data_IF_736593508081
#
_entry.id   IF_736593508081
#
_cell.length_a   1.000
_cell.length_b   1.000
_cell.length_c   1.000
_cell.angle_alpha   90.00
_cell.angle_beta   90.00
_cell.angle_gamma   90.00
#
_symmetry.space_group_name_H-M   'P 1'
#
loop_
_entity.id
_entity.type
_entity.pdbx_description
1 polymer ?
#
# COMPACT_ATOMS: atom_id res chain seq x y z
N UNK A 1 -34.88 -7.72 5.03
CA UNK A 1 -34.71 -9.20 4.28
C UNK A 1 -33.65 -8.96 3.65
N UNK A 2 -33.05 -10.27 3.22
CA UNK A 2 -31.91 -10.07 1.88
C UNK A 2 -32.72 -10.44 0.93
N UNK A 3 -32.37 -10.18 -0.08
CA UNK A 3 -33.55 -10.14 -1.20
C UNK A 3 -33.11 -11.31 -2.05
N UNK A 4 -34.40 -12.46 -2.41
CA UNK A 4 -33.93 -13.73 -2.83
C UNK A 4 -32.66 -13.92 -4.16
N UNK A 5 -32.01 -12.85 -4.62
CA UNK A 5 -30.89 -12.54 -5.39
C UNK A 5 -29.85 -12.83 -4.39
N UNK A 6 -29.12 -12.35 -3.51
CA UNK A 6 -28.51 -12.61 -2.20
C UNK A 6 -28.15 -14.16 -2.05
N UNK A 7 -29.18 -14.32 -2.12
CA UNK A 7 -28.90 -16.32 -2.07
C UNK A 7 -28.35 -17.04 -2.99
N UNK A 8 -27.90 -17.01 -4.49
CA UNK A 8 -27.27 -17.25 -5.17
C UNK A 8 -26.27 -16.57 -4.66
N UNK A 9 -26.15 -15.55 -4.44
CA UNK A 9 -24.73 -15.29 -4.53
C UNK A 9 -24.01 -16.28 -3.41
N UNK A 10 -24.45 -15.92 -2.12
CA UNK A 10 -23.83 -16.49 -1.01
C UNK A 10 -23.53 -18.03 -1.30
N UNK A 11 -23.94 -19.12 -2.20
CA UNK A 11 -24.18 -20.00 -2.70
C UNK A 11 -23.29 -20.10 -3.45
N UNK A 12 -22.78 -19.65 -4.33
CA UNK A 12 -21.62 -19.17 -5.64
C UNK A 12 -20.54 -19.10 -4.44
N UNK A 13 -20.50 -18.26 -3.49
CA UNK A 13 -19.43 -18.22 -2.77
C UNK A 13 -18.93 -19.22 -1.61
N UNK A 14 -19.86 -19.73 -1.17
CA UNK A 14 -19.72 -20.74 -0.02
C UNK A 14 -19.45 -21.85 -1.25
N UNK A 15 -19.86 -22.12 -2.47
CA UNK A 15 -19.26 -23.55 -3.46
C UNK A 15 -17.77 -22.57 -3.67
N UNK A 16 -17.49 -21.47 -3.73
CA UNK A 16 -15.98 -21.06 -4.16
C UNK A 16 -15.60 -21.55 -3.18
N UNK A 17 -15.85 -21.18 -1.59
CA UNK A 17 -14.99 -21.66 -0.65
C UNK A 17 -14.85 -22.93 -0.57
N UNK A 18 -15.82 -23.94 -0.74
CA UNK A 18 -15.32 -25.40 -0.64
C UNK A 18 -14.56 -26.05 -1.65
N UNK A 19 -14.39 -25.42 -2.75
CA UNK A 19 -13.64 -25.83 -3.64
C UNK A 19 -12.32 -25.45 -3.33
N UNK A 20 -11.91 -23.92 -3.54
CA UNK A 20 -10.46 -23.44 -3.58
C UNK A 20 -9.85 -23.41 -2.13
N UNK A 21 -10.88 -23.73 -1.27
CA UNK A 21 -10.15 -23.64 0.38
C UNK A 21 -9.06 -24.47 0.31
N UNK A 22 -9.63 -25.83 0.44
CA UNK A 22 -8.68 -27.00 0.45
C UNK A 22 -7.53 -26.75 -0.43
N UNK A 23 -7.45 -26.41 -1.42
CA UNK A 23 -6.38 -26.33 -2.08
C UNK A 23 -5.37 -25.05 -1.61
N UNK A 24 -6.36 -23.76 -1.03
CA UNK A 24 -5.15 -22.90 -0.78
C UNK A 24 -4.81 -23.64 0.79
N UNK A 25 -5.18 -23.89 1.39
CA UNK A 25 -5.07 -25.05 2.94
C UNK A 25 -4.22 -26.21 2.65
N UNK A 26 -3.96 -26.35 1.71
CA UNK A 26 -2.80 -27.23 1.25
C UNK A 26 -1.51 -26.42 0.94
N UNK A 27 -1.52 -25.32 -0.41
CA UNK A 27 -0.84 -24.96 -1.15
C UNK A 27 -0.16 -23.95 0.15
N UNK A 28 -0.86 -22.82 0.93
CA UNK A 28 -0.52 -21.80 1.97
C UNK A 28 -1.08 -22.05 3.40
N UNK A 29 -1.26 -23.17 3.90
CA UNK A 29 -1.58 -23.16 5.14
C UNK A 29 -1.42 -23.12 6.11
N UNK A 30 0.05 -23.09 6.39
CA UNK A 30 0.52 -22.15 7.41
C UNK A 30 0.24 -20.90 7.59
N UNK A 31 -0.08 -20.38 6.49
CA UNK A 31 -0.55 -18.73 6.85
C UNK A 31 -2.17 -18.84 6.87
N UNK A 32 -2.69 -19.37 6.10
CA UNK A 32 -4.24 -19.06 6.09
C UNK A 32 -4.98 -20.17 7.54
N UNK A 33 -4.51 -21.36 7.76
CA UNK A 33 -5.14 -21.83 9.08
C UNK A 33 -5.42 -20.91 10.58
N UNK A 34 -4.63 -20.15 10.79
CA UNK A 34 -4.25 -19.44 11.84
C UNK A 34 -5.84 -18.39 11.66
N UNK A 35 -6.03 -17.99 10.80
CA UNK A 35 -7.21 -16.98 10.46
C UNK A 35 -8.31 -17.59 10.09
N UNK A 36 -8.54 -18.65 10.61
CA UNK A 36 -9.75 -19.63 10.03
C UNK A 36 -10.47 -18.95 10.98
N UNK A 37 -11.12 -19.31 11.91
CA UNK A 37 -11.69 -18.53 12.73
C UNK A 37 -12.19 -16.76 12.74
N UNK A 38 -11.00 -15.92 12.58
CA UNK A 38 -11.70 -14.82 12.06
C UNK A 38 -12.17 -14.48 11.05
N UNK A 39 -11.81 -15.02 9.78
CA UNK A 39 -12.49 -15.50 8.41
C UNK A 39 -13.73 -15.72 8.41
N UNK A 40 -14.76 -16.87 9.96
CA UNK A 40 -15.68 -16.93 9.88
C UNK A 40 -16.38 -16.38 11.06
N UNK A 41 -16.29 -15.19 11.63
CA UNK A 41 -16.73 -14.09 12.16
C UNK A 41 -16.13 -14.71 13.70
N UNK A 42 -15.39 -15.66 14.16
CA UNK A 42 -14.78 -16.43 15.55
C UNK A 42 -13.47 -15.80 16.22
N UNK A 43 -12.98 -14.65 15.78
CA UNK A 43 -11.99 -14.38 15.89
C UNK A 43 -12.24 -13.13 16.61
N UNK A 44 -11.86 -13.36 17.88
CA UNK A 44 -12.02 -11.72 19.03
C UNK A 44 -10.56 -11.16 18.59
N UNK A 45 -11.26 -9.85 18.44
CA UNK A 45 -9.68 -8.87 17.51
C UNK A 45 -8.86 -9.03 18.86
N UNK A 46 -7.44 -9.07 18.63
CA UNK A 46 -6.30 -8.72 19.56
C UNK A 46 -6.62 -7.47 19.75
N UNK A 47 -6.45 -7.19 20.69
CA UNK A 47 -5.99 -5.66 21.54
C UNK A 47 -5.10 -5.30 20.83
N UNK A 48 -4.10 -4.18 20.54
CA UNK A 48 -2.71 -3.08 20.57
C UNK A 48 -2.71 -3.45 22.02
N UNK A 49 -1.29 -3.95 22.34
CA UNK A 49 -0.46 -4.16 23.76
C UNK A 49 -0.50 -2.53 23.86
N UNK A 50 -1.19 -2.17 25.34
CA UNK A 50 -0.93 -0.56 25.56
C UNK A 50 0.29 -0.20 25.63
N UNK A 51 1.28 0.85 24.87
CA UNK A 51 1.78 1.30 24.94
C UNK A 51 2.56 0.90 26.12
N UNK A 52 4.15 1.37 26.40
CA UNK A 52 4.44 0.81 28.31
C UNK A 52 4.14 1.95 29.48
N UNK A 53 3.53 2.85 28.68
CA UNK A 53 3.99 4.66 29.72
C UNK A 53 1.71 4.95 29.90
N UNK A 54 0.62 4.04 29.42
CA UNK A 54 -0.17 4.63 30.37
C UNK A 54 -0.60 3.81 31.75
N UNK A 55 -0.93 4.85 32.63
CA UNK A 55 -1.48 3.96 34.25
C UNK A 55 -2.29 3.45 33.94
N UNK A 56 -2.12 2.33 34.91
CA UNK A 56 -2.86 1.24 34.51
C UNK A 56 -4.14 1.30 35.29
N UNK A 57 -5.18 2.01 34.62
CA UNK A 57 -6.60 2.40 35.27
C UNK A 57 -7.20 0.75 34.82
N UNK A 58 -8.06 0.76 36.12
CA UNK A 58 -9.03 -0.60 36.30
C UNK A 58 -10.18 -0.60 35.15
N UNK A 59 -10.44 -1.37 34.83
CA UNK A 59 -11.55 -1.47 33.29
C UNK A 59 -10.74 -1.79 32.47
N UNK A 60 -11.43 -3.07 31.89
CA UNK A 60 -11.33 -3.74 30.26
C UNK A 60 -12.33 -2.67 30.00
N UNK A 61 -11.13 -1.37 28.96
CA UNK A 61 -11.55 -1.02 27.89
C UNK A 61 -12.55 -2.04 26.54
N UNK A 62 -13.78 -1.72 26.67
CA UNK A 62 -15.00 -2.80 25.92
C UNK A 62 -14.37 -2.95 24.14
N UNK A 63 -13.65 -3.82 23.64
CA UNK A 63 -13.57 -4.17 22.07
C UNK A 63 -13.67 -3.07 21.02
N UNK A 64 -15.00 -2.28 21.67
CA UNK A 64 -15.23 -0.91 20.49
C UNK A 64 -16.37 -0.13 21.01
N UNK A 65 -15.71 0.96 21.19
CA UNK A 65 -16.70 1.83 21.76
C UNK A 65 -17.70 2.61 21.00
N UNK A 66 -18.97 2.95 21.22
CA UNK A 66 -19.86 3.67 20.26
C UNK A 66 -19.72 4.75 19.47
N UNK A 67 -19.55 4.36 18.04
CA UNK A 67 -19.21 5.90 17.56
C UNK A 67 -18.43 5.34 16.75
N UNK A 68 -16.90 4.81 16.79
CA UNK A 68 -16.01 4.82 15.61
C UNK A 68 -16.10 4.61 14.32
N UNK A 69 -14.68 4.79 13.91
CA UNK A 69 -14.64 4.03 12.06
C UNK A 69 -14.41 2.67 11.79
N UNK A 70 -14.44 2.30 11.50
CA UNK A 70 -14.60 1.19 10.71
C UNK A 70 -13.78 1.37 8.94
N UNK A 71 -12.14 1.21 9.16
CA UNK A 71 -11.31 1.33 7.87
C UNK A 71 -11.42 -0.27 7.59
N UNK A 72 -11.08 -0.12 6.12
CA UNK A 72 -11.29 -1.64 5.17
C UNK A 72 -10.04 -1.39 4.22
N UNK A 73 -9.00 -2.04 4.86
CA UNK A 73 -8.05 -1.99 3.45
C UNK A 73 -7.52 -3.54 3.08
N UNK A 74 -7.35 -3.71 1.84
CA UNK A 74 -7.48 -5.40 1.50
C UNK A 74 -5.93 -5.72 1.65
N UNK A 75 -5.26 -4.62 1.48
CA UNK A 75 -3.76 -4.87 0.84
C UNK A 75 -2.84 -4.50 2.07
N UNK A 76 -1.10 -4.62 1.52
CA UNK A 76 -0.27 -4.15 2.20
C UNK A 76 -0.40 -2.13 1.35
N UNK A 77 -0.41 -2.16 0.46
CA UNK A 77 -0.82 -0.61 0.03
C UNK A 77 -1.59 -0.26 0.81
N UNK A 78 -2.53 -0.78 0.87
CA UNK A 78 -4.08 0.48 1.30
C UNK A 78 -4.27 0.00 2.95
N UNK A 79 -3.65 -1.04 3.21
CA UNK A 79 -3.11 -0.48 4.82
C UNK A 79 -2.24 0.94 4.99
N UNK A 80 -1.58 0.76 3.77
CA UNK A 80 -0.49 2.06 4.19
C UNK A 80 -1.33 3.70 3.84
N UNK A 81 -1.80 3.14 3.04
CA UNK A 81 -2.76 4.82 2.47
C UNK A 81 -4.00 4.58 4.20
N UNK A 82 -4.45 3.79 4.43
CA UNK A 82 -5.42 3.73 5.78
C UNK A 82 -4.69 4.42 6.87
N UNK A 83 -3.64 4.28 7.01
CA UNK A 83 -2.38 4.30 8.04
C UNK A 83 -2.47 5.75 7.86
N UNK A 84 -2.31 6.57 6.79
CA UNK A 84 -1.86 7.90 6.40
C UNK A 84 -2.96 8.61 6.15
N UNK A 85 -4.25 8.21 5.73
CA UNK A 85 -5.63 9.06 6.71
C UNK A 85 -5.44 8.80 8.18
N UNK A 86 -5.38 7.94 8.77
CA UNK A 86 -6.14 7.91 10.10
C UNK A 86 -5.42 8.93 10.97
N UNK A 87 -3.94 8.95 10.56
CA UNK A 87 -3.19 9.79 11.55
C UNK A 87 -3.34 10.94 11.66
N UNK A 88 -4.37 11.92 11.05
CA UNK A 88 -4.77 13.26 11.09
C UNK A 88 -6.49 12.75 11.64
N UNK A 89 -6.68 12.20 11.80
CA UNK A 89 -8.03 11.67 12.47
C UNK A 89 -7.95 11.95 14.14
N UNK A 90 -9.46 12.87 14.93
CA UNK A 90 -8.98 12.80 16.47
C UNK A 90 -8.60 11.35 17.22
N UNK A 91 -7.44 11.80 18.15
CA UNK A 91 -6.17 10.44 18.90
C UNK A 91 -7.46 9.35 19.14
N UNK A 92 -8.78 10.02 19.87
CA UNK A 92 -9.72 9.76 20.62
C UNK A 92 -10.80 9.10 20.12
N UNK A 93 -11.16 9.34 18.55
CA UNK A 93 -11.78 8.70 17.64
C UNK A 93 -11.45 6.77 17.92
N UNK A 94 -12.35 6.29 18.01
CA UNK A 94 -12.67 4.60 18.12
C UNK A 94 -11.91 4.06 16.59
N UNK A 95 -10.98 3.38 16.60
CA UNK A 95 -10.60 2.93 14.91
C UNK A 95 -10.66 1.33 15.12
N UNK A 96 -11.84 0.46 14.07
CA UNK A 96 -11.12 -0.76 13.43
C UNK A 96 -10.68 -0.60 12.21
N UNK A 97 -9.98 -1.89 11.93
CA UNK A 97 -9.35 -1.87 10.86
C UNK A 97 -9.78 -3.43 10.47
N UNK A 98 -9.66 -3.42 9.30
CA UNK A 98 -10.04 -4.75 8.96
C UNK A 98 -8.89 -4.94 7.72
N UNK A 99 -8.27 -5.96 6.96
CA UNK A 99 -7.85 -6.94 6.46
C UNK A 99 -7.98 -7.83 5.57
N UNK A 100 -7.70 -8.30 3.69
CA UNK A 100 -7.71 -9.48 3.75
C UNK A 100 -6.21 -10.41 4.01
N UNK A 101 -5.99 -10.53 3.30
CA UNK A 101 -4.00 -10.59 3.20
C UNK A 101 -3.72 -10.61 4.24
N UNK A 102 -2.46 -11.78 4.51
CA UNK A 102 -1.47 -11.82 6.04
C UNK A 102 -0.45 -11.15 5.83
N UNK A 103 -0.49 -10.65 5.38
CA UNK A 103 0.75 -9.16 4.87
C UNK A 103 0.02 -8.22 4.87
N UNK A 104 -0.75 -7.79 4.75
CA UNK A 104 -1.85 -6.88 5.05
C UNK A 104 -2.13 -6.50 6.54
N UNK A 105 -2.34 -7.58 6.83
CA UNK A 105 -2.13 -7.36 8.27
C UNK A 105 -1.44 -7.52 9.52
N UNK A 106 -0.26 -7.50 9.14
CA UNK A 106 0.90 -7.56 9.59
C UNK A 106 1.53 -6.76 9.66
N UNK A 107 1.16 -5.32 8.24
CA UNK A 107 1.01 -4.28 7.97
C UNK A 107 0.74 -3.55 8.73
N UNK A 108 -1.01 -3.62 8.80
CA UNK A 108 -1.94 -2.77 9.58
C UNK A 108 -1.38 -2.85 10.61
N UNK A 109 -1.06 -4.05 11.72
CA UNK A 109 -1.06 -3.95 13.04
C UNK A 109 0.21 -3.31 13.09
N UNK A 110 1.23 -3.61 12.12
CA UNK A 110 2.53 -2.60 12.78
C UNK A 110 2.37 -0.93 12.21
N UNK A 111 1.43 -0.38 11.80
CA UNK A 111 1.11 0.86 11.12
C UNK A 111 -0.07 1.54 12.18
N UNK A 112 -0.50 0.57 13.23
CA UNK A 112 -2.01 1.15 13.83
C UNK A 112 -2.06 0.44 14.90
N UNK A 113 -0.36 -0.06 15.26
CA UNK A 113 -0.22 -0.16 17.09
C UNK A 113 -0.72 1.06 17.88
N UNK A 114 -1.26 0.33 18.88
CA UNK A 114 -1.50 1.68 19.98
C UNK A 114 -3.09 2.50 19.39
N UNK A 115 -3.32 2.47 17.96
CA UNK A 115 -4.03 3.71 18.10
C UNK A 115 -5.79 2.70 17.36
N UNK A 116 -5.20 1.57 16.48
CA UNK A 116 -6.60 0.78 16.01
C UNK A 116 -6.54 -1.11 16.69
N UNK A 117 -8.00 -1.16 16.89
CA UNK A 117 -7.99 -2.37 16.90
C UNK A 117 -7.84 -3.34 15.41
N UNK A 118 -6.94 -4.08 14.77
CA UNK A 118 -7.02 -4.67 13.29
C UNK A 118 -7.35 -6.17 13.60
N UNK A 119 -8.25 -6.66 12.51
CA UNK A 119 -8.88 -7.95 12.24
C UNK A 119 -8.92 -8.25 10.70
N UNK A 120 -9.22 -9.36 10.81
CA UNK A 120 -9.48 -9.69 9.18
C UNK A 120 -10.79 -9.75 8.97
N UNK A 121 -11.01 -9.23 7.85
CA UNK A 121 -12.42 -9.34 7.25
C UNK A 121 -12.73 -10.46 7.54
N UNK A 122 -14.15 -10.84 7.88
CA UNK A 122 -15.13 -12.57 7.40
C UNK A 122 -14.73 -12.52 5.85
N UNK A 123 -15.21 -13.71 6.02
CA UNK A 123 -15.96 -13.93 4.23
C UNK A 123 -16.84 -13.94 4.17
N UNK A 124 -17.34 -12.99 2.85
CA UNK A 124 -18.33 -12.64 2.61
C UNK A 124 -19.75 -13.53 2.61
N UNK A 125 -20.26 -14.17 3.50
CA UNK A 125 -20.86 -14.80 4.25
C UNK A 125 -22.07 -14.02 5.15
N UNK A 126 -23.27 -14.05 4.70
CA UNK A 126 -24.36 -13.35 5.94
C UNK A 126 -24.16 -13.91 7.10
N UNK A 127 -23.86 -15.18 7.48
CA UNK A 127 -23.71 -15.35 9.12
C UNK A 127 -22.15 -14.61 9.52
N UNK A 128 -21.36 -15.36 8.75
CA UNK A 128 -20.08 -14.26 9.21
C UNK A 128 -19.67 -12.87 9.64
N UNK A 129 -20.45 -12.55 8.43
CA UNK A 129 -20.70 -11.05 8.61
C UNK A 129 -21.20 -10.63 9.81
N UNK A 130 -22.54 -11.14 10.35
CA UNK A 130 -23.27 -10.88 11.37
C UNK A 130 -22.24 -11.17 12.46
N UNK A 131 -22.22 -12.14 12.34
CA UNK A 131 -21.18 -13.11 13.98
C UNK A 131 -19.98 -11.50 14.15
N UNK A 132 -19.49 -11.32 12.76
CA UNK A 132 -18.14 -10.12 13.38
C UNK A 132 -19.06 -8.81 13.78
N UNK A 133 -20.28 -8.21 13.21
CA UNK A 133 -20.74 -6.94 13.90
C UNK A 133 -21.20 -7.43 15.48
N UNK A 134 -21.70 -8.09 15.84
CA UNK A 134 -22.19 -8.74 17.15
C UNK A 134 -21.14 -8.62 17.74
N UNK A 135 -19.52 -9.37 17.48
CA UNK A 135 -18.94 -9.37 18.31
C UNK A 135 -17.40 -8.69 18.35
N UNK A 136 -17.54 -7.98 16.94
CA UNK A 136 -16.69 -6.13 17.01
C UNK A 136 -17.17 -4.96 17.08
N UNK A 137 -18.05 -4.71 17.73
CA UNK A 137 -19.43 -3.71 17.84
C UNK A 137 -20.30 -4.16 19.43
N UNK A 138 -20.07 -4.93 20.29
CA UNK A 138 -20.92 -5.13 21.30
C UNK A 138 -21.34 -3.82 21.74
N UNK A 139 -21.24 -3.19 22.00
CA UNK A 139 -21.93 -1.30 22.38
C UNK A 139 -22.64 -0.62 21.11
N UNK A 140 -22.45 -1.04 20.01
CA UNK A 140 -23.05 -0.56 18.82
C UNK A 140 -22.43 -0.75 17.74
N UNK A 141 -23.25 -0.31 16.16
CA UNK A 141 -22.48 -0.33 15.28
C UNK A 141 -21.25 1.17 15.38
N UNK A 142 -20.21 1.02 14.35
CA UNK A 142 -19.61 2.37 14.13
C UNK A 142 -20.36 3.25 13.17
N UNK A 143 -20.10 4.48 13.38
CA UNK A 143 -20.47 5.44 12.09
C UNK A 143 -20.80 5.27 10.76
N UNK A 144 -19.54 5.15 10.55
CA UNK A 144 -18.90 4.66 9.24
C UNK A 144 -18.09 3.67 8.57
N UNK A 145 -18.20 3.18 7.70
CA UNK A 145 -17.32 2.13 7.22
C UNK A 145 -16.44 2.85 6.19
N UNK A 146 -15.58 2.55 5.85
CA UNK A 146 -14.54 3.62 4.66
C UNK A 146 -13.67 2.53 3.99
N UNK A 147 -14.64 2.07 3.05
CA UNK A 147 -13.52 1.18 2.16
C UNK A 147 -12.43 1.59 1.09
N UNK A 148 -11.15 1.51 1.30
CA UNK A 148 -10.31 1.77 0.45
C UNK A 148 -10.22 1.33 -1.29
N UNK A 149 -9.99 2.07 -1.80
CA UNK A 149 -9.70 1.92 -3.49
C UNK A 149 -10.65 0.99 -4.14
N UNK A 150 -11.54 0.59 -3.40
CA UNK A 150 -12.93 0.30 -4.06
C UNK A 150 -13.49 -1.53 -4.37
N UNK A 151 -13.24 -2.15 -3.38
CA UNK A 151 -13.53 -3.63 -3.10
C UNK A 151 -14.72 -3.63 -2.32
N UNK A 152 -15.94 -3.58 -3.41
CA UNK A 152 -17.19 -4.05 -2.73
C UNK A 152 -17.60 -5.18 -3.13
N UNK A 153 -17.77 -5.31 -1.21
CA UNK A 153 -18.48 -6.82 -0.58
C UNK A 153 -19.86 -6.61 -0.69
N UNK A 154 -20.62 -7.41 -1.39
CA UNK A 154 -22.10 -7.25 -1.74
C UNK A 154 -22.54 -7.54 0.17
N UNK A 155 -22.84 -8.53 0.71
CA UNK A 155 -23.11 -8.67 2.34
C UNK A 155 -22.48 -7.66 2.99
N UNK A 156 -21.17 -7.83 3.04
CA UNK A 156 -20.89 -6.56 4.55
C UNK A 156 -21.53 -5.42 3.91
N UNK A 157 -21.56 -4.65 2.70
CA UNK A 157 -22.09 -3.34 2.49
C UNK A 157 -23.73 -3.17 2.72
N UNK A 158 -24.49 -4.61 2.22
CA UNK A 158 -25.91 -4.54 2.61
C UNK A 158 -26.15 -4.83 4.15
N UNK A 159 -25.59 -5.55 4.96
CA UNK A 159 -25.14 -5.49 6.88
C UNK A 159 -25.20 -4.25 7.40
N UNK A 160 -24.06 -3.59 6.71
CA UNK A 160 -23.47 -2.17 7.22
C UNK A 160 -24.95 -1.00 6.88
N UNK A 161 -25.45 -1.37 5.81
CA UNK A 161 -26.89 -0.54 5.32
C UNK A 161 -27.80 -0.91 6.55
N UNK A 162 -28.16 -1.99 6.72
CA UNK A 162 -28.67 -2.45 7.44
C UNK A 162 -28.78 -1.98 8.77
N UNK A 163 -27.37 -1.77 9.51
CA UNK A 163 -27.10 -1.61 10.99
C UNK A 163 -27.00 0.11 10.65
N UNK A 164 -27.13 0.51 9.80
CA UNK A 164 -27.39 2.11 9.26
C UNK A 164 -25.85 2.70 9.30
N UNK A 165 -24.97 2.27 8.73
CA UNK A 165 -23.50 2.67 8.82
C UNK A 165 -23.69 3.53 7.70
N UNK A 166 -22.58 4.48 7.74
CA UNK A 166 -22.51 5.12 6.40
C UNK A 166 -21.56 4.54 5.56
N UNK A 167 -21.60 4.64 4.32
CA UNK A 167 -20.36 3.90 3.68
C UNK A 167 -19.85 5.03 2.73
N UNK A 168 -18.47 4.48 2.92
CA UNK A 168 -17.75 5.17 2.36
C UNK A 168 -16.45 5.08 1.77
N UNK A 169 -16.04 5.89 0.35
CA UNK A 169 -14.83 5.16 -0.36
C UNK A 169 -14.27 6.69 -0.35
N UNK A 170 -12.46 6.00 0.10
CA UNK A 170 -11.55 7.08 0.24
C UNK A 170 -10.13 6.31 -0.58
N UNK A 171 -10.16 7.04 -1.50
CA UNK A 171 -8.99 6.86 -2.62
C UNK A 171 -9.00 5.97 -3.70
N UNK A 172 -10.48 6.42 -3.84
CA UNK A 172 -11.52 5.01 -4.86
C UNK A 172 -10.84 5.31 -6.44
N UNK A 173 -10.65 4.16 -6.76
CA UNK A 173 -9.89 4.00 -8.27
C UNK A 173 -11.19 2.67 -8.85
N UNK A 174 -10.87 3.43 -10.32
CA UNK A 174 -11.88 2.64 -11.22
C UNK A 174 -10.95 2.28 -12.49
N UNK A 175 -10.37 1.36 -12.16
CA UNK A 175 -9.60 1.46 -13.74
C UNK A 175 -9.89 0.60 -14.73
N UNK A 176 -9.30 0.58 -16.01
CA UNK A 176 -10.11 -0.27 -17.62
C UNK A 176 -10.90 -1.08 -17.52
N UNK A 177 -10.08 -1.96 -16.94
CA UNK A 177 -10.29 -3.64 -16.86
C UNK A 177 -11.78 -3.71 -15.87
N UNK A 178 -11.69 -3.26 -14.59
CA UNK A 178 -12.72 -2.75 -13.87
C UNK A 178 -13.66 -2.19 -14.13
N UNK A 179 -13.48 -1.42 -14.51
CA UNK A 179 -15.09 -0.55 -15.58
C UNK A 179 -15.72 -1.44 -16.41
N UNK A 180 -14.85 -2.29 -17.33
CA UNK A 180 -15.46 -3.22 -18.40
C UNK A 180 -16.19 -3.95 -18.28
N UNK A 181 -15.64 -4.92 -17.18
CA UNK A 181 -16.39 -5.69 -15.97
C UNK A 181 -17.50 -5.34 -15.23
N UNK A 182 -17.55 -4.28 -14.43
CA UNK A 182 -18.87 -3.29 -13.94
C UNK A 182 -19.86 -2.63 -14.86
N UNK A 183 -19.60 -2.64 -16.24
CA UNK A 183 -20.56 -2.83 -17.24
C UNK A 183 -20.72 -3.37 -18.05
N UNK A 184 -20.40 -4.93 -17.95
CA UNK A 184 -20.97 -5.80 -18.00
C UNK A 184 -22.12 -6.59 -16.53
N UNK A 185 -22.11 -6.58 -16.08
CA UNK A 185 -23.00 -6.20 -15.14
C UNK A 185 -23.47 -5.21 -14.44
N UNK A 186 -24.24 -4.38 -15.08
CA UNK A 186 -23.96 -2.98 -15.11
C UNK A 186 -25.64 -2.62 -13.71
N UNK A 187 -26.37 -4.03 -13.84
CA UNK A 187 -27.45 -3.87 -12.76
C UNK A 187 -26.94 -4.70 -11.16
N UNK A 188 -25.98 -5.03 -11.32
CA UNK A 188 -25.38 -5.41 -10.18
C UNK A 188 -24.82 -3.94 -9.80
N UNK A 189 -23.83 -3.84 -10.70
CA UNK A 189 -22.94 -2.76 -9.85
C UNK A 189 -23.43 -1.26 -9.56
N UNK A 190 -24.45 -1.13 -10.20
CA UNK A 190 -25.60 0.39 -9.83
C UNK A 190 -25.88 -0.14 -8.06
N UNK A 191 -26.59 -1.25 -7.94
CA UNK A 191 -26.99 -1.89 -6.57
C UNK A 191 -26.23 -1.59 -5.89
N UNK A 192 -24.27 -2.46 -6.18
CA UNK A 192 -23.25 -1.98 -5.02
C UNK A 192 -23.22 -0.90 -5.11
N UNK A 193 -22.62 0.39 -5.84
CA UNK A 193 -22.20 1.54 -6.00
C UNK A 193 -23.66 1.94 -5.47
N UNK A 194 -24.78 2.22 -5.40
CA UNK A 194 -26.10 1.96 -5.10
C UNK A 194 -25.66 2.60 -3.19
N UNK A 195 -25.13 1.41 -2.75
CA UNK A 195 -24.79 1.26 -1.43
C UNK A 195 -24.12 2.35 -0.55
N UNK A 196 -22.77 2.83 -1.28
CA UNK A 196 -21.98 3.70 -1.21
C UNK A 196 -22.56 5.18 -0.75
N UNK A 197 -22.53 5.63 0.23
CA UNK A 197 -22.75 7.12 0.64
C UNK A 197 -21.97 8.50 -0.12
N UNK A 198 -20.62 8.17 -0.09
CA UNK A 198 -19.98 9.28 -0.92
C UNK A 198 -18.77 8.44 -1.52
N UNK A 199 -17.99 8.93 -2.57
CA UNK A 199 -16.92 8.14 -3.06
C UNK A 199 -15.90 9.58 -2.75
N UNK A 200 -14.71 9.60 -2.31
CA UNK A 200 -13.15 10.06 -2.52
C UNK A 200 -12.01 9.27 -3.53
N UNK A 201 -12.32 10.02 -4.72
CA UNK A 201 -11.87 9.19 -6.28
C UNK A 201 -10.76 9.94 -6.15
N UNK A 202 -9.39 9.56 -7.19
CA UNK A 202 -8.00 9.59 -7.35
C UNK A 202 -8.11 11.02 -8.28
N UNK A 203 -8.82 10.62 -9.51
CA UNK A 203 -8.96 11.45 -10.46
C UNK A 203 -10.51 11.68 -10.79
N UNK A 204 -10.11 13.05 -11.76
CA UNK A 204 -11.55 13.14 -12.97
C UNK A 204 -11.68 11.77 -13.26
N UNK A 205 -11.14 10.94 -13.88
CA UNK A 205 -11.39 9.64 -14.80
C UNK A 205 -12.07 8.74 -13.65
N UNK A 206 -11.49 8.55 -12.91
CA UNK A 206 -12.32 7.63 -12.12
C UNK A 206 -14.07 8.46 -11.44
N UNK A 207 -13.77 9.42 -11.08
CA UNK A 207 -15.36 9.69 -11.32
C UNK A 207 -16.19 9.68 -12.43
N UNK A 208 -15.70 10.12 -13.35
CA UNK A 208 -16.35 10.43 -14.81
C UNK A 208 -16.96 8.72 -14.98
N UNK A 209 -15.64 7.31 -14.80
CA UNK A 209 -16.69 6.23 -14.72
C UNK A 209 -17.08 5.46 -14.23
N UNK A 210 -17.30 6.55 -12.84
CA UNK A 210 -18.43 6.47 -11.57
C UNK A 210 -19.74 7.32 -11.67
N UNK A 211 -19.54 7.86 -12.69
CA UNK A 211 -21.25 8.74 -13.19
C UNK A 211 -21.76 8.14 -14.11
N UNK A 212 -20.85 7.10 -15.38
CA UNK A 212 -21.38 6.06 -16.29
C UNK A 212 -21.57 4.94 -15.75
N UNK A 213 -21.05 4.70 -14.65
CA UNK A 213 -21.92 3.04 -14.17
C UNK A 213 -23.47 3.55 -13.31
N UNK A 214 -23.18 5.09 -12.99
CA UNK A 214 -24.71 5.07 -12.79
C UNK A 214 -24.87 5.89 -11.34
N UNK A 215 -23.29 5.95 -10.97
CA UNK A 215 -23.23 6.63 -9.59
C UNK A 215 -23.71 8.72 -9.29
N UNK A 216 -24.28 8.85 -8.65
CA UNK A 216 -24.66 10.64 -8.85
C UNK A 216 -23.60 11.50 -8.79
N UNK A 217 -22.96 12.86 -9.14
CA UNK A 217 -22.22 13.27 -9.10
C UNK A 217 -22.07 14.19 -7.72
N UNK A 218 -23.06 14.70 -7.17
CA UNK A 218 -23.02 14.86 -5.78
C UNK A 218 -22.45 13.80 -4.60
N UNK A 219 -22.27 12.68 -5.36
CA UNK A 219 -21.92 11.82 -4.43
C UNK A 219 -20.58 11.54 -4.22
N UNK A 220 -19.80 12.31 -5.16
CA UNK A 220 -18.23 11.75 -5.89
C UNK A 220 -17.54 13.18 -5.89
N UNK A 221 -16.59 12.88 -4.99
CA UNK A 221 -15.57 14.13 -4.65
C UNK A 221 -14.11 13.36 -5.55
N UNK A 222 -13.63 14.15 -6.20
CA UNK A 222 -12.29 14.27 -6.43
C UNK A 222 -10.99 14.47 -5.53
N UNK A 223 -10.75 13.72 -4.44
CA UNK A 223 -10.14 14.08 -3.48
C UNK A 223 -8.50 13.67 -3.44
N UNK A 224 -7.87 13.45 -4.68
CA UNK A 224 -6.60 13.24 -5.12
C UNK A 224 -6.31 11.74 -4.77
N UNK A 225 -4.95 11.35 -4.84
CA UNK A 225 -4.17 9.89 -4.18
C UNK A 225 -3.62 10.22 -2.98
N UNK A 226 -3.89 9.70 -2.38
CA UNK A 226 -3.51 9.45 -0.91
C UNK A 226 -1.91 9.09 -0.17
N UNK A 227 -1.46 8.03 -1.77
CA UNK A 227 -0.25 7.92 -1.34
C UNK A 227 0.84 9.26 -1.77
N UNK A 228 0.61 10.66 -2.22
CA UNK A 228 1.24 11.60 -2.17
C UNK A 228 1.47 12.26 -0.85
N UNK A 229 0.03 11.96 -0.25
CA UNK A 229 0.31 12.52 1.48
C UNK A 229 1.05 11.59 2.60
N UNK A 230 1.74 10.20 1.87
CA UNK A 230 2.06 9.27 2.76
C UNK A 230 3.45 10.35 3.72
N UNK A 231 3.58 10.07 5.09
CA UNK A 231 4.56 10.79 5.56
C UNK A 231 5.99 10.30 5.14
N UNK A 232 7.02 11.27 5.20
CA UNK A 232 8.19 10.81 4.89
C UNK A 232 9.04 9.83 6.02
N UNK A 233 9.54 8.67 5.19
CA UNK A 233 9.90 7.84 6.37
C UNK A 233 11.32 8.47 6.99
N UNK A 234 11.92 8.15 7.98
CA UNK A 234 12.47 8.37 9.21
C UNK A 234 13.74 7.92 8.53
N UNK A 235 14.93 8.27 8.47
CA UNK A 235 16.49 7.78 8.15
C UNK A 235 16.99 7.43 9.21
N UNK A 236 16.97 6.12 9.75
CA UNK A 236 18.42 5.86 10.97
C UNK A 236 19.17 6.88 10.53
N UNK A 237 20.07 7.02 11.35
CA UNK A 237 21.30 7.54 11.67
C UNK A 237 22.55 7.05 11.46
N UNK A 238 22.01 6.07 12.17
CA UNK A 238 23.56 4.95 12.77
C UNK A 238 23.71 4.42 10.73
N UNK A 239 22.49 3.50 10.13
CA UNK A 239 22.27 2.97 8.76
C UNK A 239 22.64 4.09 7.61
N UNK A 240 22.38 5.86 7.85
CA UNK A 240 22.84 6.84 7.01
C UNK A 240 24.40 6.99 7.04
N UNK A 241 25.13 7.00 7.99
CA UNK A 241 26.27 6.57 8.81
C UNK A 241 27.11 5.47 7.93
N UNK A 242 26.75 4.22 8.23
CA UNK A 242 27.08 2.89 7.67
C UNK A 242 27.10 3.12 6.40
N UNK A 243 25.92 3.44 5.19
CA UNK A 243 25.93 3.53 3.87
C UNK A 243 27.05 4.59 3.25
N UNK A 244 26.67 5.68 4.32
CA UNK A 244 28.09 6.89 3.72
C UNK A 244 29.45 6.59 3.66
N UNK A 245 29.85 5.85 5.06
CA UNK A 245 30.72 5.08 5.10
C UNK A 245 31.38 4.32 3.51
N UNK A 246 30.45 3.52 3.37
CA UNK A 246 30.71 2.05 2.08
C UNK A 246 30.60 3.18 0.89
N UNK A 247 29.70 4.37 0.96
CA UNK A 247 29.93 4.64 -0.51
C UNK A 247 31.38 5.58 -0.57
N UNK A 248 31.83 5.90 0.28
CA UNK A 248 33.12 6.12 0.28
C UNK A 248 33.56 7.68 -0.66
N UNK A 249 32.18 8.26 -0.55
CA UNK A 249 32.00 9.86 -1.65
C UNK A 249 31.41 9.15 -2.65
N UNK A 250 31.62 8.14 -3.40
CA UNK A 250 30.75 7.84 -4.38
C UNK A 250 29.39 8.13 -4.16
N UNK A 251 28.71 8.47 -5.34
CA UNK A 251 27.25 8.90 -5.54
C UNK A 251 26.39 7.11 -5.27
N UNK A 252 25.35 7.57 -4.55
CA UNK A 252 24.75 6.26 -4.59
C UNK A 252 23.44 5.90 -5.47
N UNK A 253 23.07 4.58 -6.16
CA UNK A 253 22.06 4.14 -6.81
C UNK A 253 21.31 3.15 -6.38
N UNK A 254 20.15 3.43 -6.38
CA UNK A 254 19.16 2.52 -5.46
C UNK A 254 18.34 2.01 -6.62
N UNK A 255 18.49 0.57 -6.48
CA UNK A 255 17.42 -0.21 -7.23
C UNK A 255 16.34 -0.81 -6.67
N UNK A 256 15.19 -0.54 -6.08
CA UNK A 256 14.24 -0.75 -5.35
C UNK A 256 13.06 -1.69 -5.44
N UNK A 257 12.76 -2.31 -5.32
CA UNK A 257 12.03 -3.07 -5.44
C UNK A 257 11.85 -4.38 -6.52
N UNK A 258 13.00 -4.73 -6.36
CA UNK A 258 13.19 -5.04 -7.67
C UNK A 258 12.28 -6.93 -7.64
N UNK A 259 12.45 -7.31 -9.26
CA UNK A 259 11.74 -8.18 -9.11
C UNK A 259 12.39 -9.51 -10.00
N UNK A 260 12.30 -10.76 -10.24
CA UNK A 260 12.88 -11.56 -11.05
C UNK A 260 13.19 -11.76 -12.46
N UNK A 261 14.86 -11.47 -12.67
CA UNK A 261 15.23 -11.03 -14.07
C UNK A 261 15.45 -9.67 -14.06
N UNK A 262 15.04 -8.63 -13.03
CA UNK A 262 15.91 -7.67 -12.68
C UNK A 262 17.21 -7.26 -12.46
N UNK A 263 17.18 -8.40 -11.43
CA UNK A 263 18.68 -8.07 -10.64
C UNK A 263 19.66 -8.76 -11.83
N UNK A 264 19.65 -9.36 -12.73
CA UNK A 264 20.63 -9.74 -13.75
C UNK A 264 21.03 -8.18 -14.53
N UNK A 265 19.58 -7.59 -14.81
CA UNK A 265 19.82 -6.66 -16.13
C UNK A 265 20.07 -5.59 -15.16
N UNK A 266 20.35 -5.09 -13.87
CA UNK A 266 20.81 -4.39 -13.16
C UNK A 266 22.11 -4.11 -13.07
N UNK A 267 22.96 -5.43 -13.13
CA UNK A 267 24.57 -5.92 -12.96
C UNK A 267 24.53 -5.68 -14.39
N UNK A 268 23.99 -6.18 -15.12
CA UNK A 268 23.96 -5.74 -16.87
C UNK A 268 24.67 -3.99 -17.14
N UNK A 269 23.54 -3.57 -16.43
CA UNK A 269 23.35 -2.14 -16.67
C UNK A 269 24.33 -1.46 -15.82
N UNK A 270 24.98 -1.22 -14.70
CA UNK A 270 26.03 -1.05 -13.71
C UNK A 270 27.15 -1.87 -14.01
N UNK A 271 27.61 -2.56 -15.15
CA UNK A 271 29.04 -3.05 -15.52
C UNK A 271 29.69 -2.00 -15.62
N UNK A 272 31.24 -1.71 -15.11
CA UNK A 272 31.63 -0.33 -15.21
C UNK A 272 31.78 0.40 -14.56
N UNK A 273 30.52 0.91 -13.30
CA UNK A 273 30.30 1.62 -12.76
C UNK A 273 30.93 1.49 -11.15
N UNK A 274 31.13 0.29 -11.25
CA UNK A 274 31.61 0.04 -9.73
C UNK A 274 32.67 0.93 -8.80
N UNK A 275 33.44 1.43 -9.40
CA UNK A 275 34.23 2.64 -9.06
C UNK A 275 33.41 3.91 -8.46
N UNK A 276 32.93 3.85 -9.53
CA UNK A 276 31.91 5.34 -9.64
C UNK A 276 31.03 5.58 -9.13
N UNK A 277 29.98 4.45 -8.56
CA UNK A 277 29.14 4.00 -7.37
C UNK A 277 28.57 3.30 -6.79
N UNK A 278 28.07 3.69 -5.54
CA UNK A 278 27.89 2.33 -4.83
C UNK A 278 26.30 2.31 -5.25
N UNK A 279 26.19 0.90 -5.66
CA UNK A 279 24.57 0.34 -5.98
C UNK A 279 23.75 -0.64 -4.58
N UNK A 280 23.05 0.10 -4.13
CA UNK A 280 22.05 -0.50 -2.92
C UNK A 280 20.80 -1.28 -4.35
N UNK A 281 20.82 -2.77 -3.83
CA UNK A 281 19.56 -3.18 -4.91
C UNK A 281 18.81 -4.07 -3.67
N UNK A 282 17.67 -3.78 -3.66
CA UNK A 282 16.36 -4.05 -2.81
C UNK A 282 15.59 -4.80 -3.26
N UNK A 283 15.38 -5.94 -3.24
CA UNK A 283 14.66 -7.38 -3.58
C UNK A 283 13.23 -6.78 -3.11
N UNK A 284 12.33 -7.16 -4.08
CA UNK A 284 10.93 -6.83 -3.23
C UNK A 284 10.20 -7.87 -2.19
N UNK A 285 10.64 -9.13 -2.86
CA UNK A 285 10.16 -10.40 -1.84
C UNK A 285 11.33 -11.05 -0.87
N UNK A 286 11.41 -11.14 0.57
CA UNK A 286 11.74 -11.35 0.94
C UNK A 286 12.85 -12.92 1.06
N UNK A 287 11.82 -13.93 0.52
CA UNK A 287 12.17 -15.17 0.03
C UNK A 287 13.37 -15.24 -1.18
N UNK A 288 13.06 -14.18 -1.82
CA UNK A 288 14.45 -14.01 -2.87
C UNK A 288 15.42 -13.60 -2.59
N UNK A 289 16.06 -13.01 -1.07
CA UNK A 289 16.98 -12.58 -0.55
C UNK A 289 18.57 -13.43 -0.83
N UNK A 290 18.36 -14.90 -0.31
CA UNK A 290 18.91 -15.75 -0.75
C UNK A 290 19.34 -16.09 -2.00
N UNK A 291 18.45 -16.14 -3.41
CA UNK A 291 18.92 -16.35 -4.47
C UNK A 291 19.36 -15.12 -5.30
N UNK A 292 19.12 -13.59 -4.74
CA UNK A 292 19.91 -12.41 -4.80
C UNK A 292 21.09 -12.39 -4.38
N UNK A 293 21.39 -12.72 -3.77
CA UNK A 293 22.84 -13.10 -3.24
C UNK A 293 23.62 -14.12 -3.54
N UNK A 294 22.96 -15.16 -3.88
CA UNK A 294 23.91 -16.06 -4.48
C UNK A 294 24.37 -15.75 -6.02
N UNK A 295 23.30 -15.10 -6.57
CA UNK A 295 23.45 -13.73 -7.94
C UNK A 295 24.50 -12.89 -7.78
N UNK A 296 24.88 -12.42 -6.98
CA UNK A 296 25.76 -11.53 -6.68
C UNK A 296 27.26 -12.20 -6.17
N UNK A 297 27.04 -13.42 -5.33
CA UNK A 297 28.43 -13.89 -5.67
C UNK A 297 28.90 -14.24 -6.83
N UNK A 298 28.05 -14.85 -7.84
CA UNK A 298 28.10 -15.48 -8.95
C UNK A 298 29.04 -14.41 -10.07
N UNK A 299 28.78 -13.11 -10.10
CA UNK A 299 29.34 -11.80 -10.51
C UNK A 299 30.33 -11.50 -10.06
N UNK A 300 31.05 -12.52 -9.13
CA UNK A 300 32.33 -11.60 -8.85
C UNK A 300 32.47 -10.35 -8.30
N UNK A 301 31.15 -9.57 -8.07
CA UNK A 301 31.52 -7.99 -7.39
C UNK A 301 31.50 -8.18 -6.13
N UNK A 302 32.15 -7.30 -5.60
CA UNK A 302 32.61 -7.05 -3.79
C UNK A 302 30.79 -6.54 -3.05
N UNK A 303 30.52 -7.12 -2.84
CA UNK A 303 28.76 -7.24 -2.23
C UNK A 303 28.75 -6.98 -0.51
N UNK A 304 28.11 -6.34 -0.28
CA UNK A 304 27.97 -6.59 1.10
C UNK A 304 26.73 -7.19 1.56
N UNK A 305 25.68 -7.31 2.88
CA UNK A 305 24.34 -8.11 2.67
C UNK A 305 24.34 -6.60 4.09
N UNK A 306 23.17 -5.80 4.02
CA UNK A 306 22.73 -5.03 5.02
C UNK A 306 22.78 -5.88 6.21
N UNK A 307 21.97 -7.07 6.35
CA UNK A 307 21.91 -7.78 7.47
C UNK A 307 23.92 -7.89 8.25
N UNK A 308 24.60 -8.30 7.77
CA UNK A 308 26.05 -7.98 8.05
C UNK A 308 26.87 -6.53 8.19
N UNK A 309 26.14 -5.69 8.21
CA UNK A 309 26.69 -4.07 8.54
C UNK A 309 27.09 -3.67 9.90
N UNK A 310 26.41 -4.37 11.04
CA UNK A 310 26.97 -4.23 12.35
C UNK A 310 27.93 -5.04 12.48
N UNK A 311 28.64 -6.67 11.84
CA UNK A 311 29.38 -7.38 12.55
C UNK A 311 30.80 -6.68 11.36
N UNK A 312 30.93 -5.85 10.68
CA UNK A 312 31.38 -5.66 9.81
C UNK A 312 32.84 -4.70 10.09
N UNK A 313 34.19 -4.75 10.69
CA UNK A 313 35.19 -3.54 11.23
C UNK A 313 34.37 -2.53 9.77
N UNK A 314 35.62 -1.45 10.12
CA UNK A 314 35.46 -0.70 9.07
C UNK A 314 37.02 -1.53 7.93
N UNK A 315 36.28 -1.56 6.69
CA UNK A 315 36.73 -2.30 5.77
C UNK A 315 37.85 -1.44 5.63
N UNK A 316 38.98 -2.39 5.81
CA UNK A 316 40.64 -1.98 5.10
C UNK A 316 40.95 -2.48 3.91
N UNK A 317 39.97 -3.03 3.10
CA UNK A 317 39.74 -3.21 1.81
C UNK A 317 39.17 -2.15 0.56
N UNK A 318 39.03 -2.66 -0.12
CA UNK A 318 38.18 -2.03 -1.22
C UNK A 318 36.95 -1.88 -1.32
N UNK A 319 36.09 -0.34 -1.08
CA UNK A 319 35.11 -0.34 -1.17
C UNK A 319 33.34 -1.11 -1.32
N UNK A 320 32.63 -2.14 -1.22
CA UNK A 320 31.78 -2.59 -1.77
C UNK A 320 31.07 -2.03 -2.92
N UNK A 321 31.11 -2.56 -4.17
CA UNK A 321 30.55 -2.26 -5.04
C UNK A 321 29.17 -2.37 -5.02
N UNK A 322 28.07 -3.01 -4.28
CA UNK A 322 27.03 -3.96 -4.25
C UNK A 322 26.23 -4.21 -2.88
N UNK A 323 25.64 -3.11 -2.14
CA UNK A 323 24.65 -3.10 -1.19
C UNK A 323 23.49 -4.15 -1.27
N UNK A 324 23.35 -5.26 -0.70
CA UNK A 324 21.77 -6.11 -0.91
C UNK A 324 21.31 -5.81 0.32
N UNK A 325 20.23 -5.25 0.15
CA UNK A 325 19.36 -4.55 1.22
C UNK A 325 18.01 -5.89 1.13
N UNK A 326 18.81 -6.53 2.14
CA UNK A 326 18.57 -8.10 2.94
C UNK A 326 17.16 -7.31 4.07
N UNK A 327 16.53 -5.99 4.12
CA UNK A 327 15.69 -5.73 5.12
C UNK A 327 14.78 -5.36 4.87
N UNK A 328 13.48 -5.40 5.62
CA UNK A 328 12.37 -4.77 5.73
C UNK A 328 11.96 -3.13 6.12
N UNK A 329 11.46 -1.88 5.60
CA UNK A 329 11.02 -0.93 5.69
C UNK A 329 12.04 -0.24 5.72
N UNK A 330 13.39 -0.50 4.88
CA UNK A 330 14.27 0.96 5.22
C UNK A 330 14.14 1.45 3.90
N UNK A 331 14.00 0.78 2.97
CA UNK A 331 14.04 1.64 1.25
C UNK A 331 13.82 2.88 0.91
N UNK A 332 12.40 3.05 1.47
CA UNK A 332 12.16 4.36 1.32
C UNK A 332 12.79 5.38 1.97
N UNK A 333 13.20 4.83 3.11
CA UNK A 333 14.01 6.17 3.89
C UNK A 333 15.19 5.91 3.30
N UNK A 334 15.76 5.27 2.54
CA UNK A 334 17.23 5.16 2.43
C UNK A 334 16.93 6.06 0.38
N UNK A 335 15.98 6.08 -0.10
CA UNK A 335 15.97 7.29 -1.46
C UNK A 335 16.33 8.49 -0.80
N UNK A 336 16.91 8.94 0.34
CA UNK A 336 17.30 10.60 0.56
C UNK A 336 18.73 10.15 0.40
N UNK A 337 19.54 9.00 0.53
CA UNK A 337 20.60 9.28 0.10
C UNK A 337 21.25 8.73 -1.20
N UNK A 338 19.99 8.68 -2.37
CA UNK A 338 20.23 8.19 -3.76
C UNK A 338 20.32 9.59 -4.45
N UNK A 339 21.56 9.43 -5.39
CA UNK A 339 22.16 10.21 -6.36
C UNK A 339 20.92 9.55 -7.84
N UNK A 340 20.04 8.39 -7.92
CA UNK A 340 19.36 7.98 -8.44
C UNK A 340 19.01 6.84 -8.64
N UNK A 341 17.77 6.57 -8.86
CA UNK A 341 16.69 5.73 -8.66
C UNK A 341 16.16 4.69 -9.53
N UNK A 342 16.36 3.20 -9.74
CA UNK A 342 15.53 2.44 -10.45
C UNK A 342 14.26 1.64 -9.29
N UNK A 343 12.89 1.72 -10.29
CA UNK A 343 11.90 1.36 -9.81
C UNK A 343 11.43 0.36 -10.42
N UNK A 344 11.59 -0.64 -9.30
CA UNK A 344 11.59 -2.27 -10.01
C UNK A 344 10.23 -2.90 -10.25
N UNK A 345 10.13 -3.94 -10.60
CA UNK A 345 8.34 -4.85 -10.76
C UNK A 345 8.12 -3.66 -12.84
N UNK A 346 9.16 -2.84 -13.23
CA UNK A 346 8.83 -2.11 -14.49
C UNK A 346 9.48 -2.76 -15.26
N UNK A 347 10.53 -3.30 -15.35
CA UNK A 347 11.33 -4.36 -16.92
C UNK A 347 10.95 -5.33 -16.85
N UNK A 348 10.60 -6.33 -15.29
CA UNK A 348 9.53 -6.91 -15.55
C UNK A 348 8.16 -6.79 -15.53
N UNK A 349 6.76 -7.79 -16.48
CA UNK A 349 5.86 -7.62 -16.68
C UNK A 349 5.03 -7.56 -15.29
N UNK A 350 5.64 -6.82 -14.25
CA UNK A 350 4.55 -7.64 -12.76
C UNK A 350 3.58 -5.88 -12.34
N UNK A 351 4.41 -4.78 -13.65
CA UNK A 351 2.51 -3.69 -13.53
C UNK A 351 3.67 -2.13 -12.40
N UNK A 352 5.22 -2.95 -12.00
CA UNK A 352 5.84 -1.54 -11.41
C UNK A 352 5.61 -1.21 -9.96
N UNK A 353 6.15 -0.94 -9.00
CA UNK A 353 6.28 -0.34 -7.61
C UNK A 353 5.90 1.43 -7.39
N UNK A 354 5.98 1.93 -6.57
CA UNK A 354 6.04 2.89 -6.06
C UNK A 354 6.55 3.80 -6.23
N UNK A 355 6.59 4.81 -7.39
CA UNK A 355 7.29 6.18 -7.62
C UNK A 355 8.34 7.23 -6.50
N UNK A 356 7.24 7.57 -6.49
CA UNK A 356 6.58 8.64 -4.72
C UNK A 356 8.13 8.39 -4.01
N UNK A 357 8.31 7.45 -3.37
CA UNK A 357 8.98 6.83 -2.63
C UNK A 357 10.04 7.47 -2.60
N UNK A 358 10.77 7.50 -4.30
CA UNK A 358 12.05 8.27 -4.34
C UNK A 358 11.69 9.50 -5.16
N UNK A 359 10.51 9.76 -5.92
CA UNK A 359 10.35 11.10 -6.57
C UNK A 359 10.78 12.08 -5.60
N UNK A 360 9.92 12.16 -4.18
CA UNK A 360 9.71 12.92 -3.10
C UNK A 360 11.15 13.62 -2.67
N UNK A 361 11.89 12.79 -2.64
CA UNK A 361 13.64 13.65 -2.27
C UNK A 361 14.52 14.01 -3.47
N UNK A 362 13.42 14.05 -4.90
CA UNK A 362 14.11 15.09 -6.06
C UNK A 362 15.01 14.25 -6.81
N UNK A 363 14.95 12.69 -6.21
CA UNK A 363 16.18 11.56 -7.25
C UNK A 363 15.96 11.53 -8.55
N UNK A 364 16.57 11.88 -9.15
CA UNK A 364 15.93 11.17 -10.83
C UNK A 364 15.43 9.89 -10.64
N UNK A 365 14.64 9.70 -11.38
CA UNK A 365 13.97 8.20 -11.10
C UNK A 365 13.93 7.24 -12.52
N UNK A 366 14.12 6.78 -12.76
CA UNK A 366 14.01 5.39 -14.37
C UNK A 366 13.34 4.39 -14.30
N UNK A 367 12.29 4.25 -14.69
CA UNK A 367 11.54 3.10 -14.66
C UNK A 367 11.00 2.02 -16.32
N UNK A 368 10.81 1.36 -16.65
CA UNK A 368 10.60 0.53 -17.18
C UNK A 368 8.96 0.36 -18.05
N UNK A 369 8.98 -0.49 -19.33
CA UNK A 369 7.45 0.05 -19.64
C UNK A 369 6.27 -0.26 -18.83
N UNK A 370 6.35 -1.57 -17.66
CA UNK A 370 5.21 -1.87 -17.05
C UNK A 370 5.07 -1.30 -16.06
N UNK A 371 4.12 -0.04 -16.24
CA UNK A 371 3.65 0.64 -14.99
C UNK A 371 2.16 0.69 -14.50
N UNK A 372 1.45 -0.94 -14.87
CA UNK A 372 0.00 -0.48 -15.09
C UNK A 372 -0.85 -0.77 -14.15
N UNK A 373 -0.10 -0.96 -12.53
CA UNK A 373 -0.50 -1.22 -11.04
C UNK A 373 -0.48 0.79 -10.97
N UNK A 374 0.18 1.40 -11.68
CA UNK A 374 0.58 2.81 -11.59
C UNK A 374 0.00 3.67 -12.84
N UNK A 375 -1.03 2.96 -13.26
CA UNK A 375 -1.55 3.82 -14.63
C UNK A 375 -1.53 5.64 -14.73
N UNK A 376 -2.06 5.84 -13.67
CA UNK A 376 -2.39 7.26 -13.59
C UNK A 376 -1.61 8.04 -13.75
N UNK A 377 -0.54 6.88 -12.29
CA UNK A 377 0.54 8.50 -11.54
C UNK A 377 1.92 8.12 -12.92
N UNK A 378 1.73 6.93 -13.87
CA UNK A 378 2.84 7.13 -14.78
C UNK A 378 2.22 8.10 -16.05
N UNK A 379 1.12 8.16 -15.70
CA UNK A 379 0.65 9.47 -17.09
C UNK A 379 1.12 10.97 -16.44
N UNK A 380 0.94 10.90 -15.22
CA UNK A 380 0.99 12.32 -14.91
C UNK A 380 2.86 12.16 -14.88
N UNK A 381 3.19 11.35 -14.39
CA UNK A 381 4.98 11.47 -14.51
C UNK A 381 5.97 11.70 -15.58
N UNK A 382 4.90 11.04 -17.16
CA UNK A 382 5.15 11.17 -18.58
C UNK A 382 5.04 12.78 -19.08
N UNK A 383 3.72 13.21 -18.84
CA UNK A 383 3.30 14.77 -18.78
C UNK A 383 4.02 15.21 -18.51
N UNK A 384 4.87 15.40 -17.28
CA UNK A 384 5.76 16.41 -16.50
C UNK A 384 6.85 15.94 -17.21
N UNK A 385 7.56 15.07 -17.87
CA UNK A 385 8.90 14.97 -18.09
C UNK A 385 9.86 14.61 -16.63
N UNK A 386 8.92 14.01 -15.74
CA UNK A 386 9.38 14.00 -14.43
C UNK A 386 10.09 12.70 -13.48
N UNK A 387 10.53 11.48 -14.88
CA UNK A 387 11.25 10.34 -15.03
C UNK A 387 11.87 10.10 -15.94
N UNK A 388 12.71 8.82 -15.90
CA UNK A 388 13.55 8.64 -17.23
C UNK A 388 12.49 7.11 -17.73
N UNK A 389 12.09 7.05 -18.95
CA UNK A 389 11.77 5.61 -19.04
C UNK A 389 12.80 4.88 -19.65
N UNK A 390 13.08 3.65 -19.54
CA UNK A 390 13.93 2.62 -20.20
C UNK A 390 13.68 1.44 -20.43
N UNK A 391 13.55 1.21 -21.81
CA UNK A 391 13.72 -0.17 -22.34
C UNK A 391 14.09 -1.50 -21.84
N UNK A 392 15.13 -1.59 -21.57
CA UNK A 392 16.19 -2.31 -21.20
C UNK A 392 17.48 -2.41 -20.17
N UNK A 393 18.09 -3.27 -19.83
CA UNK A 393 18.86 -3.29 -18.88
C UNK A 393 21.02 -2.03 -20.08
N UNK A 394 20.28 -2.11 -21.54
CA UNK A 394 21.26 -1.06 -21.90
C UNK A 394 20.92 0.63 -21.71
N UNK A 395 19.75 0.52 -21.72
CA UNK A 395 19.38 2.20 -21.32
C UNK A 395 19.27 2.46 -20.30
N UNK A 396 18.84 1.81 -19.61
CA UNK A 396 18.86 2.01 -17.54
C UNK A 396 20.59 2.37 -17.25
N UNK A 397 21.21 1.50 -17.82
CA UNK A 397 22.94 1.88 -17.70
C UNK A 397 23.29 3.29 -18.43
N UNK A 398 22.55 3.58 -19.63
CA UNK A 398 23.16 4.67 -20.25
C UNK A 398 22.21 5.82 -19.29
N UNK A 399 20.83 5.50 -19.04
CA UNK A 399 20.46 6.24 -17.65
C UNK A 399 21.87 6.95 -16.81
N UNK A 400 21.79 5.80 -16.25
CA UNK A 400 23.07 5.67 -14.74
C UNK A 400 23.97 6.80 -15.30
N UNK A 401 24.44 6.56 -16.47
CA UNK A 401 25.97 6.99 -16.71
C UNK A 401 25.58 8.54 -16.72
N UNK A 402 24.48 8.83 -17.33
CA UNK A 402 24.26 9.83 -17.85
C UNK A 402 23.99 11.30 -16.81
N UNK A 403 23.53 10.25 -15.41
CA UNK A 403 23.18 10.88 -13.85
C UNK A 403 24.89 11.64 -13.41
N UNK A 404 25.55 10.31 -13.58
CA UNK A 404 26.92 10.04 -12.74
C UNK A 404 27.86 11.19 -13.52
N UNK A 405 27.54 11.53 -14.97
CA UNK A 405 28.45 12.69 -16.07
C UNK A 405 28.02 13.92 -15.76
N UNK A 406 26.87 14.41 -15.70
CA UNK A 406 25.82 15.34 -15.34
C UNK A 406 24.48 15.79 -14.32
N UNK A 407 25.54 15.52 -13.18
CA UNK A 407 24.61 15.45 -11.87
C UNK A 407 23.59 17.26 -12.02
N UNK A 408 23.43 17.99 -12.82
CA UNK A 408 22.83 19.20 -12.89
C UNK A 408 21.66 18.82 -13.37
N UNK A 409 22.03 18.00 -14.85
CA UNK A 409 20.35 17.45 -15.65
C UNK A 409 20.02 16.26 -14.77
N UNK A 410 20.46 15.80 -14.24
CA UNK A 410 20.03 14.48 -13.00
C UNK A 410 19.27 15.60 -11.74
N UNK A 411 19.88 16.07 -11.55
CA UNK A 411 18.93 16.81 -10.08
C UNK A 411 17.65 17.97 -10.89
N UNK A 412 17.72 18.15 -12.19
CA UNK A 412 16.65 19.22 -12.79
C UNK A 412 15.49 17.81 -12.98
N UNK A 413 16.07 16.74 -13.33
CA UNK A 413 14.71 15.58 -13.55
C UNK A 413 14.58 15.34 -11.76
N UNK A 414 15.13 14.92 -10.90
CA UNK A 414 14.32 14.81 -9.52
C UNK A 414 13.57 15.73 -9.10
N UNK A 415 14.10 17.41 -9.49
CA UNK A 415 13.59 18.53 -9.09
C UNK A 415 12.05 17.91 -9.49
N UNK A 416 11.69 17.76 -10.71
CA UNK A 416 10.25 17.88 -11.13
C UNK A 416 9.74 16.74 -10.89
N UNK A 417 10.28 15.57 -10.24
CA UNK A 417 9.68 14.42 -10.00
C UNK A 417 9.38 14.97 -8.44
N UNK A 418 9.42 15.61 -7.32
CA UNK A 418 9.62 15.95 -6.48
C UNK A 418 8.64 16.99 -6.38
N UNK A 419 8.24 18.16 -7.33
CA UNK A 419 7.28 19.66 -7.74
C UNK A 419 6.41 18.92 -8.18
N UNK A 420 6.07 17.50 -8.99
CA UNK A 420 4.92 17.19 -9.67
C UNK A 420 3.95 15.61 -8.09
N UNK A 421 4.95 15.53 -6.73
CA UNK A 421 4.52 14.64 -6.00
C UNK A 421 4.17 16.00 -4.94
N UNK A 422 4.67 17.24 -4.49
CA UNK A 422 4.00 18.07 -3.67
C UNK A 422 2.78 18.94 -4.53
N UNK A 423 2.62 19.08 -5.60
CA UNK A 423 1.71 19.48 -6.18
C UNK A 423 0.40 18.31 -6.25
N UNK A 424 0.49 17.43 -6.58
CA UNK A 424 -0.58 16.43 -5.82
C UNK A 424 -0.87 16.22 -4.21
N UNK A 425 -0.19 16.54 -3.45
CA UNK A 425 -0.43 16.43 -1.75
C UNK A 425 -1.71 17.06 -2.01
N UNK A 426 -2.24 16.80 -0.51
CA UNK A 426 -3.44 17.51 0.29
C UNK A 426 -4.65 16.80 0.07
N UNK A 427 -4.68 15.26 -0.54
CA UNK A 427 -5.54 14.31 -0.69
C UNK A 427 -6.31 13.76 0.62
N UNK A 428 -5.23 13.88 1.45
CA UNK A 428 -5.90 13.62 3.08
C UNK A 428 -6.96 14.06 3.75
N UNK A 429 -6.78 15.87 3.84
CA UNK A 429 -7.60 17.06 3.96
C UNK A 429 -8.59 16.90 3.14
N UNK A 430 -8.78 16.82 2.18
CA UNK A 430 -9.49 16.46 1.17
C UNK A 430 -10.92 15.18 1.35
N UNK A 431 -9.80 14.48 1.61
CA UNK A 431 -10.85 12.91 2.41
C UNK A 431 -11.21 13.56 3.73
N UNK A 432 -10.90 13.79 4.14
CA UNK A 432 -11.08 14.00 6.18
C UNK A 432 -12.20 15.20 5.71
N UNK A 433 -12.29 15.85 5.05
CA UNK A 433 -13.56 17.01 4.92
C UNK A 433 -14.55 15.84 3.90
N UNK A 434 -14.61 14.96 3.37
CA UNK A 434 -15.66 13.79 2.92
C UNK A 434 -16.16 13.33 3.60
N UNK A 435 -15.18 12.55 5.48
CA UNK A 435 -15.63 11.83 6.35
C UNK A 435 -16.36 12.65 7.19
N UNK A 436 -15.78 14.21 7.35
CA UNK A 436 -16.14 14.91 8.77
C UNK A 436 -17.75 15.01 8.79
N UNK A 437 -18.40 14.76 8.00
CA UNK A 437 -19.92 14.72 8.21
C UNK A 437 -20.68 13.83 9.29
N UNK A 438 -19.49 12.33 8.85
CA UNK A 438 -20.07 11.28 9.52
C UNK A 438 -19.18 10.47 10.66
N UNK A 439 -18.65 11.76 11.44
CA UNK A 439 -17.75 12.08 12.61
C UNK A 439 -18.55 12.06 13.64
N UNK A 440 -19.27 13.21 13.38
CA UNK A 440 -20.36 14.22 14.32
C UNK A 440 -21.82 13.53 15.18
N UNK A 441 -22.13 13.49 16.24
CA UNK A 441 -23.46 12.70 16.69
C UNK A 441 -24.71 12.35 15.24
N UNK A 442 -24.84 11.50 15.49
CA UNK A 442 -25.98 11.34 14.73
C UNK A 442 -27.31 12.48 15.29
N UNK A 443 -28.01 13.20 14.26
CA UNK A 443 -29.00 14.06 14.95
C UNK A 443 -30.08 12.77 14.81
N UNK A 444 -30.58 12.29 15.51
CA UNK A 444 -31.78 11.39 15.68
C UNK A 444 -32.82 11.16 14.31
N UNK A 445 -33.21 10.62 13.62
CA UNK A 445 -33.72 10.70 12.38
C UNK A 445 -35.26 10.90 12.89
N UNK A 446 -35.84 12.37 12.42
CA UNK A 446 -37.04 12.74 12.48
C UNK A 446 -37.78 11.84 12.04
N UNK A 447 -38.78 11.26 13.43
CA UNK A 447 -40.01 10.39 13.47
C UNK A 447 -40.90 11.01 12.42
#
# INVERSE_FOLDING_TARGET
>A
MLSPKWWLYQLGMGFALLLAGPILLVRRGGHYRPTLAGRLGGGSPRQPSPPASLPKGEGGTPPFAKGGLWLHAVSVGEAGVAATLARDLPADLPLVVTTITPTGQERARAAFAGRATVAYLPFDLGFAIRRFFDRAFPAGPPRALVLFEGDYWPLLLAEAKRRGLAVLVANGRVGDKGFGRMKRVAPLARRLLGAVDRFGVQSTADRDRLIALGVGPERIAVTGNLKYDTPEPALDSGLATAISSLAAGRPVLIAGSTMAGEEEALLAATAGLEARALLILAPRHPERWGEVAALLDRSRRACLRRSALAETPATTGDPPAVLLLDSLGELAALYRLASGAFIGGTLAPTGGHNPIEAARFGVPVAVGPSMHNFAEMAARFDAAAAWCRVADAAELGAAFRSWLDDREAARELGRRGARLVEENRGAVARTLELIRPFLGPREPAAS
#
